data_IF_191389222015
#
_entry.id   IF_191389222015
#
_cell.length_a   1.000
_cell.length_b   1.000
_cell.length_c   1.000
_cell.angle_alpha   90.00
_cell.angle_beta   90.00
_cell.angle_gamma   90.00
#
_symmetry.space_group_name_H-M   'P 1'
#
loop_
_entity.id
_entity.type
_entity.pdbx_description
1 polymer ?
#
# COMPACT_ATOMS: atom_id res chain seq x y z
N UNK A 1 22.81 46.69 7.77
CA UNK A 1 21.29 47.13 8.22
C UNK A 1 20.27 46.01 8.45
N UNK A 2 19.70 46.13 9.40
CA UNK A 2 18.31 45.10 9.35
C UNK A 2 17.14 45.93 8.82
N UNK A 3 16.27 45.05 7.72
CA UNK A 3 15.16 45.40 6.94
C UNK A 3 14.10 45.29 8.24
N UNK A 4 13.44 46.00 8.21
CA UNK A 4 12.34 46.05 9.06
C UNK A 4 10.66 46.30 8.10
N UNK A 5 10.01 45.51 8.65
CA UNK A 5 8.24 45.69 8.37
C UNK A 5 8.00 46.40 9.32
N UNK A 6 7.12 47.77 9.35
CA UNK A 6 6.58 48.19 10.55
C UNK A 6 5.05 47.72 10.42
N UNK A 7 4.34 47.41 11.38
CA UNK A 7 3.14 47.21 11.63
C UNK A 7 2.16 47.97 12.81
N UNK A 8 1.41 48.80 11.80
CA UNK A 8 0.50 49.72 12.76
C UNK A 8 -1.16 49.48 12.28
N UNK A 9 -1.75 48.47 13.15
CA UNK A 9 -3.39 48.80 13.32
C UNK A 9 -3.63 49.72 14.04
N UNK A 10 -4.73 50.79 12.95
CA UNK A 10 -5.13 52.03 13.58
C UNK A 10 -4.45 53.07 13.38
N UNK A 11 -5.96 54.39 13.45
CA UNK A 11 -5.05 55.90 13.11
C UNK A 11 -4.65 56.43 13.99
N UNK A 12 -3.49 56.03 14.71
CA UNK A 12 -2.67 57.08 15.64
C UNK A 12 -1.62 56.53 15.92
N UNK A 13 -0.49 56.83 15.45
CA UNK A 13 0.95 56.44 15.99
C UNK A 13 1.19 56.77 17.19
N UNK A 14 1.40 56.25 18.69
CA UNK A 14 1.81 56.98 19.99
C UNK A 14 3.19 56.86 19.86
N UNK A 15 4.45 56.09 18.91
CA UNK A 15 5.69 56.15 19.23
C UNK A 15 6.11 56.51 18.02
N UNK A 16 7.48 57.48 17.95
CA UNK A 16 8.13 57.62 17.33
C UNK A 16 9.04 56.57 16.68
N UNK A 17 8.40 55.26 16.09
CA UNK A 17 9.24 54.24 15.38
C UNK A 17 9.59 54.31 13.70
N UNK A 18 8.74 55.18 13.49
CA UNK A 18 9.52 54.98 11.85
C UNK A 18 10.66 55.85 11.87
N UNK A 19 11.13 56.93 12.86
CA UNK A 19 12.10 57.98 12.77
C UNK A 19 13.41 57.42 13.67
N UNK A 20 12.92 56.73 15.12
CA UNK A 20 13.40 55.83 15.47
C UNK A 20 14.61 54.85 15.15
N UNK A 21 14.27 53.75 14.61
CA UNK A 21 14.11 52.87 13.84
C UNK A 21 15.48 53.13 12.45
N UNK A 22 15.66 53.88 12.34
CA UNK A 22 17.14 54.75 11.16
C UNK A 22 17.53 54.56 12.14
N UNK A 23 17.97 55.52 13.06
CA UNK A 23 18.62 55.91 14.20
C UNK A 23 19.45 54.28 14.77
N UNK A 24 18.68 53.49 14.85
CA UNK A 24 18.80 52.17 15.66
C UNK A 24 19.77 51.37 14.22
N UNK A 25 19.97 51.48 13.63
CA UNK A 25 20.15 51.07 12.59
C UNK A 25 19.70 50.36 11.74
N UNK A 26 18.46 50.38 11.73
CA UNK A 26 17.17 49.80 10.71
C UNK A 26 16.76 50.11 9.89
N UNK A 27 16.55 49.67 8.82
CA UNK A 27 16.03 50.34 7.32
C UNK A 27 14.23 49.85 7.57
N UNK A 28 12.91 50.65 7.27
CA UNK A 28 12.36 50.48 7.47
C UNK A 28 11.85 50.17 5.79
N UNK A 29 11.01 49.30 5.14
CA UNK A 29 10.77 48.75 4.07
C UNK A 29 9.77 49.22 3.34
N UNK A 30 8.75 48.78 4.37
CA UNK A 30 7.50 49.13 4.24
C UNK A 30 6.08 49.51 5.54
N UNK A 31 5.58 49.93 5.74
CA UNK A 31 4.31 50.06 6.60
C UNK A 31 3.13 49.50 6.24
N UNK A 32 2.67 48.85 7.71
CA UNK A 32 1.54 47.73 7.34
C UNK A 32 0.12 48.37 7.94
N UNK A 33 -0.92 48.83 7.92
CA UNK A 33 -1.71 49.16 8.53
C UNK A 33 -2.88 48.64 9.06
N UNK A 34 -3.01 47.34 8.23
CA UNK A 34 -3.86 46.01 8.53
C UNK A 34 -3.30 44.85 8.66
N UNK A 35 -3.38 44.30 9.59
CA UNK A 35 -2.83 43.13 10.24
C UNK A 35 -3.61 42.06 8.86
N UNK A 36 -4.36 41.61 8.25
CA UNK A 36 -4.84 41.30 7.25
C UNK A 36 -3.37 40.84 6.21
N UNK A 37 -2.83 41.96 6.15
CA UNK A 37 -2.01 42.55 4.55
C UNK A 37 -0.95 41.75 5.09
N UNK A 38 -0.46 41.99 6.57
CA UNK A 38 1.06 41.68 7.24
C UNK A 38 1.65 40.50 6.18
N UNK A 39 1.30 39.33 6.03
CA UNK A 39 1.63 37.85 5.40
C UNK A 39 2.28 38.59 3.92
N UNK A 40 1.09 39.03 3.37
CA UNK A 40 1.77 39.69 1.94
C UNK A 40 2.72 40.42 1.81
N UNK A 41 2.72 41.65 2.47
CA UNK A 41 3.69 42.52 2.46
C UNK A 41 4.96 41.91 2.89
N UNK A 42 4.97 41.23 3.62
CA UNK A 42 6.04 39.81 4.30
C UNK A 42 6.81 39.70 3.17
N UNK A 43 6.04 39.12 2.68
CA UNK A 43 6.76 37.72 1.48
C UNK A 43 7.03 38.75 0.36
N UNK A 44 6.53 39.77 0.05
CA UNK A 44 7.01 41.12 -1.21
C UNK A 44 8.45 41.23 -0.63
N UNK A 45 8.60 42.00 0.61
CA UNK A 45 9.23 42.73 1.16
C UNK A 45 11.02 41.76 1.19
N UNK A 46 10.57 40.71 1.66
CA UNK A 46 11.10 39.46 2.82
C UNK A 46 11.99 40.11 4.21
N UNK A 47 11.45 41.14 5.18
CA UNK A 47 12.33 42.01 5.91
C UNK A 47 12.72 40.81 6.79
N UNK A 48 14.10 41.19 7.31
CA UNK A 48 14.58 40.65 8.24
C UNK A 48 14.07 40.94 9.76
N UNK A 49 13.00 41.96 10.43
CA UNK A 49 12.42 41.82 11.60
C UNK A 49 11.03 42.39 11.12
N UNK A 50 10.14 42.15 12.33
CA UNK A 50 8.75 42.68 11.70
C UNK A 50 8.83 43.30 13.49
N UNK A 51 8.50 44.62 13.10
CA UNK A 51 8.32 46.02 14.86
C UNK A 51 6.77 46.04 14.52
N UNK A 52 6.04 45.54 15.38
CA UNK A 52 4.43 46.31 15.60
C UNK A 52 4.18 47.37 16.85
N UNK A 53 3.40 48.36 16.07
CA UNK A 53 3.12 49.12 17.57
C UNK A 53 1.04 48.53 17.39
N UNK A 54 1.17 47.76 18.69
CA UNK A 54 -0.35 47.66 19.08
C UNK A 54 -1.19 47.96 20.43
N UNK A 55 -1.42 48.56 20.59
CA UNK A 55 -2.40 49.39 21.89
C UNK A 55 -2.79 48.46 22.73
N UNK A 56 -3.70 47.19 21.70
CA UNK A 56 -4.59 46.54 22.15
C UNK A 56 -4.69 45.00 21.17
N UNK A 57 -3.43 44.32 21.27
CA UNK A 57 -3.63 43.42 20.38
C UNK A 57 -4.65 42.28 20.43
N UNK A 58 -5.29 42.10 19.10
CA UNK A 58 -6.68 41.27 19.16
C UNK A 58 -6.25 39.82 18.15
N UNK A 59 -7.31 39.28 18.09
CA UNK A 59 -7.19 37.94 17.55
C UNK A 59 -6.59 37.74 15.78
N UNK A 60 -6.82 39.12 15.33
CA UNK A 60 -6.15 38.77 14.09
C UNK A 60 -5.04 39.49 13.89
N UNK A 61 -4.24 39.95 14.91
CA UNK A 61 -2.86 40.20 15.14
C UNK A 61 -2.42 39.03 15.26
N UNK A 62 -2.45 38.23 16.19
CA UNK A 62 -2.29 36.76 16.64
C UNK A 62 -2.47 35.90 15.92
N UNK A 63 -3.22 35.38 14.43
CA UNK A 63 -3.78 35.00 13.64
C UNK A 63 -2.39 35.29 12.49
N UNK A 64 -2.36 36.63 12.21
CA UNK A 64 -1.33 37.09 11.17
C UNK A 64 -0.01 36.72 11.50
N UNK A 65 0.38 36.84 13.05
CA UNK A 65 1.47 36.43 13.22
C UNK A 65 2.30 35.11 13.24
N UNK A 66 1.13 34.26 13.55
CA UNK A 66 1.26 33.02 13.50
C UNK A 66 1.53 32.25 11.75
N UNK A 67 0.24 32.95 10.62
CA UNK A 67 0.52 32.42 9.64
C UNK A 67 2.07 33.13 9.32
N UNK A 68 2.13 34.06 9.67
CA UNK A 68 3.79 34.52 9.65
C UNK A 68 5.01 33.77 9.37
N UNK A 69 4.81 32.85 10.68
CA UNK A 69 5.94 31.96 11.32
C UNK A 69 5.44 30.99 10.64
N UNK A 70 5.11 30.67 9.70
CA UNK A 70 4.90 29.16 9.18
C UNK A 70 4.67 29.65 7.60
N UNK A 71 4.74 30.51 7.15
CA UNK A 71 5.18 30.85 5.46
C UNK A 71 6.62 31.66 5.41
N UNK A 72 6.61 32.30 6.85
CA UNK A 72 7.89 33.33 6.01
C UNK A 72 8.32 33.57 7.88
N UNK A 73 9.17 32.70 8.23
CA UNK A 73 9.06 32.72 9.58
C UNK A 73 10.34 33.94 9.84
N UNK A 74 10.08 34.90 10.66
CA UNK A 74 10.67 36.26 11.29
C UNK A 74 10.80 36.44 12.57
N UNK A 75 11.75 36.83 12.95
CA UNK A 75 11.52 37.52 13.93
C UNK A 75 10.76 38.91 14.62
N UNK A 76 9.73 38.75 15.49
CA UNK A 76 8.58 39.77 15.53
C UNK A 76 8.49 40.62 16.89
N UNK A 77 8.77 41.46 17.27
CA UNK A 77 8.80 42.76 18.39
C UNK A 77 7.87 43.59 18.05
N UNK A 78 6.73 43.56 19.29
CA UNK A 78 5.44 44.26 19.39
C UNK A 78 5.79 45.27 20.59
N UNK A 79 5.19 46.22 20.46
CA UNK A 79 5.05 47.42 21.58
C UNK A 79 3.32 47.53 21.83
N UNK A 80 3.28 47.68 22.90
CA UNK A 80 1.94 47.39 23.17
C UNK A 80 1.87 47.70 24.62
N UNK A 81 0.24 48.51 24.92
CA UNK A 81 -0.08 48.74 26.59
C UNK A 81 -0.35 47.81 27.16
N UNK A 82 -0.84 46.60 26.58
CA UNK A 82 -1.39 45.36 27.44
C UNK A 82 -0.40 44.63 28.20
N UNK A 83 -0.90 44.33 29.25
CA UNK A 83 -0.31 43.94 29.93
C UNK A 83 -0.25 42.47 31.23
N UNK A 84 -1.74 41.76 30.25
CA UNK A 84 -2.67 40.45 30.02
C UNK A 84 -1.59 39.23 30.62
N UNK A 85 -1.31 38.26 31.61
CA UNK A 85 -0.38 37.36 30.78
C UNK A 85 -0.84 36.46 30.18
N UNK A 86 -2.49 36.07 29.98
CA UNK A 86 -2.52 35.22 28.69
C UNK A 86 -2.72 35.85 27.29
N UNK A 87 -2.75 37.02 27.29
CA UNK A 87 -2.13 37.75 25.80
C UNK A 87 -0.39 37.45 25.84
N UNK A 88 0.23 37.96 26.59
CA UNK A 88 1.60 37.63 26.75
C UNK A 88 1.81 35.94 25.99
N UNK A 89 1.46 35.42 27.01
CA UNK A 89 1.38 33.99 26.27
C UNK A 89 0.85 33.39 25.17
N UNK A 90 -0.06 34.07 24.66
CA UNK A 90 -0.80 33.83 23.61
C UNK A 90 0.53 34.07 22.51
N UNK A 91 0.79 35.33 22.47
CA UNK A 91 1.70 36.17 21.69
C UNK A 91 2.97 35.21 21.59
N UNK A 92 3.28 34.72 22.56
CA UNK A 92 4.56 33.64 22.35
C UNK A 92 4.04 32.64 21.90
N UNK A 93 3.07 31.62 21.78
CA UNK A 93 2.68 30.99 21.25
C UNK A 93 1.92 31.25 19.52
N UNK A 94 2.15 32.54 19.57
CA UNK A 94 1.74 33.05 18.05
C UNK A 94 2.80 33.39 17.19
N UNK A 95 4.43 33.31 17.57
CA UNK A 95 5.39 33.65 16.85
C UNK A 95 6.05 35.05 17.43
N UNK A 96 5.60 35.63 18.76
CA UNK A 96 6.19 36.87 18.90
C UNK A 96 7.51 36.44 19.84
N UNK A 97 8.46 37.38 19.65
CA UNK A 97 9.87 36.77 20.44
C UNK A 97 10.01 38.05 21.34
N UNK A 98 9.37 39.41 21.20
CA UNK A 98 9.64 40.01 22.00
C UNK A 98 8.07 41.10 22.55
N UNK A 99 7.60 41.12 23.43
CA UNK A 99 6.72 41.52 23.55
C UNK A 99 6.79 42.27 24.69
N UNK A 100 6.39 43.72 24.46
CA UNK A 100 7.55 45.17 25.04
C UNK A 100 5.88 46.05 25.77
N UNK A 101 5.54 45.95 26.92
CA UNK A 101 4.72 46.57 27.86
C UNK A 101 5.21 47.98 28.36
N UNK A 102 4.23 49.23 27.51
CA UNK A 102 4.60 50.47 27.90
C UNK A 102 6.31 51.22 28.06
N UNK A 103 7.15 50.22 27.36
CA UNK A 103 8.63 49.79 27.28
C UNK A 103 9.14 50.57 26.72
N UNK A 104 8.79 51.70 25.39
CA UNK A 104 9.60 52.30 24.71
C UNK A 104 10.56 53.42 25.27
N UNK A 105 11.35 53.33 24.53
CA UNK A 105 12.50 54.46 24.33
C UNK A 105 13.49 54.54 23.37
N UNK A 106 13.86 55.22 22.65
CA UNK A 106 14.89 55.45 21.43
C UNK A 106 16.33 54.40 21.67
N UNK A 107 16.54 55.15 23.25
CA UNK A 107 18.26 54.24 23.42
C UNK A 107 17.82 52.74 23.59
N UNK A 108 16.56 52.24 23.89
CA UNK A 108 16.07 50.56 24.35
C UNK A 108 15.66 50.10 22.83
N UNK A 109 15.80 50.40 22.06
CA UNK A 109 15.21 50.02 20.96
C UNK A 109 16.19 48.96 19.69
N UNK A 110 17.49 49.14 19.62
CA UNK A 110 18.23 48.05 19.71
C UNK A 110 18.46 47.30 20.04
N UNK A 111 18.45 47.38 21.62
CA UNK A 111 18.90 45.74 22.46
C UNK A 111 17.44 45.22 22.48
N UNK A 112 16.18 45.90 22.18
CA UNK A 112 15.38 44.92 22.25
C UNK A 112 15.05 44.20 20.63
N UNK A 113 15.39 45.01 20.01
CA UNK A 113 15.95 44.30 18.52
C UNK A 113 16.72 42.92 18.46
N UNK A 114 17.92 43.01 18.89
CA UNK A 114 18.64 42.24 19.21
C UNK A 114 18.23 40.96 20.15
N UNK A 115 17.40 41.43 21.15
CA UNK A 115 16.72 40.25 22.36
C UNK A 115 16.07 39.63 21.20
N UNK A 116 14.95 40.01 20.42
CA UNK A 116 13.61 39.33 19.11
C UNK A 116 14.52 38.55 18.39
N UNK A 117 15.33 39.11 17.58
CA UNK A 117 16.19 38.36 16.73
C UNK A 117 17.21 37.00 17.64
N UNK A 118 18.00 37.02 18.83
CA UNK A 118 18.18 36.26 19.72
C UNK A 118 17.22 35.28 20.14
N UNK A 119 16.30 35.48 20.08
CA UNK A 119 15.02 34.77 20.37
C UNK A 119 14.67 33.84 19.79
N UNK A 120 14.24 34.62 18.39
CA UNK A 120 13.93 33.81 16.65
C UNK A 120 15.09 32.58 16.65
N UNK A 121 16.66 33.06 16.58
CA UNK A 121 17.53 32.25 16.07
C UNK A 121 17.67 31.14 16.90
N UNK A 122 17.17 30.90 18.48
CA UNK A 122 16.93 30.17 19.67
C UNK A 122 15.95 28.90 19.19
N UNK A 123 14.79 29.68 18.97
CA UNK A 123 13.61 29.29 17.97
C UNK A 123 13.67 28.52 17.38
N UNK A 124 14.47 28.98 15.97
CA UNK A 124 14.36 28.57 14.69
C UNK A 124 15.56 27.11 14.94
N UNK A 125 17.11 27.44 15.73
CA UNK A 125 18.01 25.86 16.12
C UNK A 125 17.30 25.13 16.85
N UNK A 126 16.17 25.21 17.39
CA UNK A 126 14.91 24.04 18.28
C UNK A 126 14.23 23.35 17.73
N UNK A 127 13.54 24.31 16.23
CA UNK A 127 13.06 23.85 15.42
C UNK A 127 13.89 22.89 14.28
N UNK A 128 14.53 23.54 13.96
CA UNK A 128 15.77 22.30 13.03
C UNK A 128 16.20 21.02 13.90
N UNK A 129 16.63 21.36 15.05
CA UNK A 129 16.66 20.24 15.56
C UNK A 129 15.96 19.60 15.68
N UNK A 130 14.12 19.73 16.00
CA UNK A 130 12.99 18.79 16.39
C UNK A 130 13.24 18.21 15.03
N UNK A 131 13.25 19.15 13.75
CA UNK A 131 13.03 17.88 12.49
C UNK A 131 13.74 17.29 11.78
N UNK A 132 15.54 17.65 12.75
CA UNK A 132 16.37 16.62 12.13
C UNK A 132 16.09 14.89 12.98
N UNK A 133 15.82 15.11 14.06
CA UNK A 133 15.95 13.98 14.72
C UNK A 133 14.33 13.57 14.52
N UNK A 134 13.27 14.11 13.99
CA UNK A 134 11.79 13.25 13.49
C UNK A 134 12.49 13.01 12.25
N UNK A 135 12.82 13.50 10.97
CA UNK A 135 13.68 12.81 9.73
C UNK A 135 14.50 11.46 10.42
N UNK A 136 15.23 11.62 10.84
CA UNK A 136 16.28 10.79 11.55
C UNK A 136 14.88 8.79 11.72
N UNK A 137 14.33 9.94 12.63
CA UNK A 137 13.54 8.54 13.60
C UNK A 137 12.37 8.06 12.25
N UNK A 138 11.74 9.02 11.37
CA UNK A 138 11.03 8.16 10.30
C UNK A 138 12.00 7.48 9.18
N UNK A 139 13.81 7.95 8.96
CA UNK A 139 14.56 7.06 8.35
C UNK A 139 14.75 5.74 9.05
N UNK A 140 14.66 5.48 10.33
CA UNK A 140 15.08 4.19 11.14
C UNK A 140 13.83 3.77 10.65
N UNK A 141 12.69 3.84 10.89
CA UNK A 141 11.02 2.76 10.99
C UNK A 141 11.38 2.41 9.87
N UNK A 142 11.49 3.05 9.02
CA UNK A 142 11.74 2.35 6.71
C UNK A 142 13.32 1.52 6.89
N UNK A 143 13.67 1.67 7.54
CA UNK A 143 14.98 0.66 7.41
C UNK A 143 14.43 -0.34 8.29
N UNK A 144 13.76 -0.54 9.47
CA UNK A 144 13.65 -1.27 10.41
C UNK A 144 12.44 -2.04 9.57
N UNK A 145 11.44 -1.46 9.02
CA UNK A 145 10.33 -1.91 8.24
C UNK A 145 10.85 -2.92 6.81
N UNK A 146 11.84 -2.24 6.40
CA UNK A 146 12.52 -2.72 4.97
C UNK A 146 13.48 -3.95 5.36
N UNK A 147 13.97 -3.86 6.59
CA UNK A 147 14.64 -5.25 6.90
C UNK A 147 13.80 -6.31 7.25
N UNK A 148 12.89 -5.80 8.19
CA UNK A 148 12.21 -6.45 8.55
C UNK A 148 11.36 -7.72 7.29
N UNK A 149 10.94 -7.57 6.02
CA UNK A 149 10.35 -7.74 4.88
C UNK A 149 11.71 -8.01 4.09
N UNK A 150 12.87 -7.80 4.22
CA UNK A 150 14.00 -8.86 3.34
C UNK A 150 14.31 -9.97 4.84
N UNK A 151 14.33 -9.84 5.95
CA UNK A 151 14.69 -10.97 7.18
C UNK A 151 13.63 -12.63 6.54
N UNK A 152 12.07 -11.65 6.27
CA UNK A 152 10.91 -12.50 5.49
C UNK A 152 11.18 -13.43 4.54
N UNK A 153 11.26 -12.29 3.87
CA UNK A 153 11.52 -12.58 2.08
C UNK A 153 12.71 -13.66 1.84
N UNK A 154 14.13 -13.83 2.55
CA UNK A 154 15.18 -14.45 2.40
C UNK A 154 16.03 -15.23 3.41
N UNK A 155 15.16 -15.32 4.52
CA UNK A 155 15.25 -16.26 6.16
C UNK A 155 16.79 -15.40 6.11
N UNK A 156 17.19 -14.15 6.44
CA UNK A 156 18.26 -13.60 6.89
C UNK A 156 17.93 -12.79 8.05
N UNK A 157 19.48 -12.83 8.83
CA UNK A 157 19.65 -12.08 10.17
C UNK A 157 19.39 -10.75 9.60
N UNK A 158 19.17 -9.87 10.82
CA UNK A 158 18.99 -9.19 11.05
C UNK A 158 20.28 -8.07 10.37
N UNK A 159 21.82 -8.20 10.84
CA UNK A 159 22.81 -7.61 9.90
C UNK A 159 22.84 -7.99 8.42
N UNK A 160 22.62 -9.12 7.94
CA UNK A 160 22.80 -9.57 6.58
C UNK A 160 21.47 -8.75 5.78
N UNK A 161 20.63 -8.45 6.43
CA UNK A 161 19.27 -7.30 5.69
C UNK A 161 19.97 -6.16 6.05
N UNK A 162 20.57 -5.76 7.05
CA UNK A 162 21.17 -4.21 7.22
C UNK A 162 22.25 -4.26 5.76
N UNK A 163 23.18 -5.26 5.25
CA UNK A 163 24.35 -5.29 4.83
C UNK A 163 24.19 -5.08 3.64
N UNK A 164 22.46 -5.85 3.02
CA UNK A 164 22.10 -5.17 1.65
C UNK A 164 21.52 -4.22 1.27
N UNK A 165 20.57 -3.40 2.37
CA UNK A 165 20.23 -2.18 2.27
C UNK A 165 21.14 -1.19 2.23
N UNK A 166 22.26 -1.51 2.80
CA UNK A 166 23.66 -0.48 2.76
C UNK A 166 24.03 -0.67 1.38
N UNK A 167 24.65 -2.38 0.80
CA UNK A 167 25.24 -2.20 -0.68
C UNK A 167 24.31 -1.64 -1.79
N UNK A 168 22.98 -1.78 -1.48
CA UNK A 168 22.18 -1.37 -2.34
C UNK A 168 22.15 0.01 -2.55
N UNK A 169 21.77 0.78 -1.23
CA UNK A 169 22.47 2.21 -1.29
C UNK A 169 23.44 2.71 -1.56
N UNK A 170 24.55 2.52 -1.42
CA UNK A 170 25.99 2.60 -2.43
C UNK A 170 26.03 2.47 -4.02
N UNK A 171 25.26 1.10 -4.10
CA UNK A 171 25.02 0.74 -6.03
C UNK A 171 24.24 1.72 -6.22
N UNK A 172 23.04 2.44 -6.04
CA UNK A 172 21.94 3.11 -6.03
C UNK A 172 22.36 4.62 -5.94
N UNK A 173 23.48 5.39 -5.43
CA UNK A 173 23.77 6.59 -5.06
C UNK A 173 22.88 7.05 -4.12
N UNK A 174 21.86 6.44 -3.23
CA UNK A 174 20.87 6.91 -3.00
C UNK A 174 20.38 6.55 -0.92
N UNK A 175 20.02 7.87 -0.47
CA UNK A 175 19.47 7.58 1.11
C UNK A 175 19.19 5.95 1.59
N UNK A 176 19.76 5.66 2.61
CA UNK A 176 19.45 4.29 3.01
C UNK A 176 17.95 4.07 3.06
N UNK A 177 17.17 5.66 3.71
CA UNK A 177 15.99 5.53 3.63
C UNK A 177 14.92 5.38 2.48
N UNK A 178 15.75 5.87 1.21
CA UNK A 178 14.73 6.06 -0.02
C UNK A 178 15.03 4.67 -0.54
N UNK A 179 16.18 3.64 -0.31
CA UNK A 179 16.11 2.43 -1.01
C UNK A 179 15.25 1.65 -0.21
N UNK A 180 14.99 1.77 1.21
CA UNK A 180 14.18 0.98 2.33
C UNK A 180 12.55 1.23 1.97
N UNK A 181 12.09 2.85 1.32
CA UNK A 181 11.67 2.78 0.76
C UNK A 181 10.71 2.18 0.08
N UNK A 182 11.53 1.88 -1.66
CA UNK A 182 11.70 1.49 -2.55
C UNK A 182 11.55 -0.61 -2.97
N UNK A 183 11.61 -0.72 -0.95
CA UNK A 183 11.88 -2.45 -1.25
C UNK A 183 10.33 -2.91 -0.75
N UNK A 184 10.21 -1.64 0.11
CA UNK A 184 8.76 -1.79 0.84
C UNK A 184 7.49 -1.52 0.04
N UNK A 185 7.61 -0.88 -1.45
CA UNK A 185 6.69 -0.41 -2.59
C UNK A 185 6.89 -1.43 -3.27
N UNK A 186 8.49 -2.09 -3.51
CA UNK A 186 8.40 -3.13 -4.51
C UNK A 186 7.73 -4.76 -3.41
N UNK A 187 7.89 -4.81 -2.00
CA UNK A 187 6.93 -5.89 -1.79
C UNK A 187 5.59 -6.05 -1.42
N UNK A 188 5.00 -4.72 -1.12
CA UNK A 188 3.65 -4.46 -1.24
C UNK A 188 3.10 -4.39 -2.33
N UNK A 189 3.89 -4.26 -3.60
CA UNK A 189 3.54 -4.80 -5.10
C UNK A 189 3.35 -6.18 -5.27
N UNK A 190 4.13 -6.94 -5.20
CA UNK A 190 4.35 -8.24 -5.65
C UNK A 190 3.43 -8.97 -4.66
N UNK A 191 2.93 -8.69 -3.05
CA UNK A 191 2.10 -9.27 -2.42
C UNK A 191 0.73 -8.56 -3.06
N UNK A 192 0.34 -7.39 -3.52
CA UNK A 192 -0.53 -7.16 -4.46
C UNK A 192 -1.35 -8.23 -5.30
N UNK A 193 -0.13 -8.77 -6.31
CA UNK A 193 0.08 -9.65 -7.72
C UNK A 193 -0.44 -10.68 -7.14
N UNK A 194 0.32 -11.33 -6.36
CA UNK A 194 -0.26 -12.75 -5.37
C UNK A 194 -1.50 -12.83 -5.47
N UNK A 195 -1.73 -12.12 -4.45
CA UNK A 195 -3.42 -11.54 -3.99
C UNK A 195 -4.31 -11.56 -5.14
N UNK A 196 -4.23 -11.09 -5.49
CA UNK A 196 -4.86 -10.93 -6.87
C UNK A 196 -5.18 -12.16 -7.99
N UNK A 197 -3.47 -12.98 -7.84
CA UNK A 197 -3.57 -13.84 -8.11
C UNK A 197 -3.94 -15.16 -7.98
N UNK A 198 -4.65 -15.16 -6.84
CA UNK A 198 -4.82 -16.36 -5.89
C UNK A 198 -6.42 -15.86 -6.25
N UNK A 199 -7.34 -14.94 -6.54
CA UNK A 199 -8.65 -14.58 -6.45
C UNK A 199 -9.38 -15.72 -7.91
N UNK A 200 -8.01 -15.55 -8.73
CA UNK A 200 -8.22 -16.59 -10.03
C UNK A 200 -8.53 -17.99 -9.46
N UNK A 201 -7.61 -18.32 -8.59
CA UNK A 201 -7.47 -19.83 -8.38
C UNK A 201 -8.49 -20.05 -7.42
N UNK A 202 -9.35 -19.26 -6.10
CA UNK A 202 -10.30 -19.43 -5.61
C UNK A 202 -11.74 -19.06 -6.21
N UNK A 203 -11.67 -18.39 -7.38
CA UNK A 203 -12.73 -18.76 -8.22
C UNK A 203 -12.95 -19.94 -8.92
N UNK A 204 -12.50 -20.59 -9.11
CA UNK A 204 -12.64 -22.04 -9.74
C UNK A 204 -12.30 -22.72 -8.62
N UNK A 205 -11.82 -23.33 -7.24
CA UNK A 205 -11.63 -23.82 -6.34
C UNK A 205 -13.34 -23.54 -5.97
N UNK A 206 -14.00 -22.39 -5.59
CA UNK A 206 -15.55 -22.90 -4.88
C UNK A 206 -16.28 -23.19 -5.69
N UNK A 207 -16.14 -23.31 -6.89
CA UNK A 207 -17.45 -24.17 -8.18
C UNK A 207 -17.07 -25.45 -7.93
N UNK A 208 -15.71 -25.40 -7.78
CA UNK A 208 -15.48 -27.57 -7.94
C UNK A 208 -15.79 -27.63 -6.36
N UNK A 209 -15.54 -27.46 -5.08
CA UNK A 209 -15.86 -27.23 -3.86
C UNK A 209 -18.00 -27.06 -4.05
N UNK A 210 -18.52 -26.07 -4.55
CA UNK A 210 -19.74 -26.66 -4.58
C UNK A 210 -20.31 -28.01 -5.18
N UNK A 211 -19.61 -28.12 -6.65
CA UNK A 211 -19.99 -29.48 -7.02
C UNK A 211 -19.29 -30.63 -6.37
N UNK A 212 -18.34 -30.81 -5.79
CA UNK A 212 -18.28 -32.08 -5.09
C UNK A 212 -19.32 -31.96 -3.69
N UNK A 213 -20.01 -30.86 -3.51
CA UNK A 213 -20.84 -31.09 -1.94
C UNK A 213 -22.40 -31.45 -2.84
N UNK A 214 -22.51 -30.84 -3.76
CA UNK A 214 -23.86 -30.98 -4.92
C UNK A 214 -23.89 -33.08 -4.93
N UNK A 215 -22.77 -33.62 -5.24
CA UNK A 215 -22.39 -34.89 -5.51
C UNK A 215 -22.19 -35.75 -4.01
N UNK A 216 -22.40 -34.99 -2.76
CA UNK A 216 -22.43 -35.66 -1.71
C UNK A 216 -21.12 -36.40 -1.49
N UNK A 217 -19.91 -35.88 -1.93
CA UNK A 217 -18.60 -36.61 -1.82
C UNK A 217 -18.01 -35.50 -0.48
N UNK A 218 -17.84 -36.47 0.36
CA UNK A 218 -16.87 -36.25 1.66
C UNK A 218 -17.23 -34.40 1.94
N UNK A 219 -18.90 -34.43 2.03
CA UNK A 219 -19.41 -32.99 2.34
C UNK A 219 -18.69 -32.67 3.27
N UNK A 220 -18.95 -32.89 4.18
CA UNK A 220 -17.95 -32.47 5.46
C UNK A 220 -16.75 -31.31 4.99
N UNK A 221 -15.76 -32.65 4.60
CA UNK A 221 -14.51 -31.62 4.34
C UNK A 221 -14.53 -30.55 3.50
N UNK A 222 -15.21 -31.12 2.37
CA UNK A 222 -15.68 -30.29 1.65
C UNK A 222 -16.14 -28.60 1.76
N UNK A 223 -17.43 -28.47 2.50
CA UNK A 223 -17.62 -27.44 3.44
C UNK A 223 -16.36 -27.15 4.50
N UNK A 224 -15.60 -27.48 4.72
CA UNK A 224 -14.53 -26.52 5.29
C UNK A 224 -13.57 -26.00 4.31
N UNK A 225 -13.13 -26.53 3.59
CA UNK A 225 -12.26 -26.14 2.29
C UNK A 225 -13.32 -25.19 1.64
N UNK A 226 -14.34 -24.89 1.55
CA UNK A 226 -15.31 -23.60 1.28
C UNK A 226 -15.66 -22.50 2.22
N UNK A 227 -15.71 -22.88 3.24
CA UNK A 227 -15.50 -21.57 4.45
C UNK A 227 -13.83 -21.33 4.23
N UNK A 228 -12.69 -22.07 3.99
CA UNK A 228 -11.86 -21.23 4.24
C UNK A 228 -11.33 -20.48 3.01
N UNK A 229 -12.08 -20.98 1.72
CA UNK A 229 -11.88 -20.37 0.75
C UNK A 229 -12.61 -18.89 0.35
N UNK A 230 -13.67 -19.05 0.95
CA UNK A 230 -14.50 -17.81 1.34
C UNK A 230 -13.73 -16.54 1.99
N UNK A 231 -13.28 -17.64 3.21
CA UNK A 231 -12.24 -16.49 4.26
C UNK A 231 -11.27 -15.66 3.60
N UNK A 232 -10.38 -16.49 2.50
CA UNK A 232 -9.41 -15.91 2.33
C UNK A 232 -9.37 -14.92 1.07
N UNK A 233 -10.68 -15.35 0.38
CA UNK A 233 -10.91 -14.77 -0.77
C UNK A 233 -11.74 -12.96 0.15
N UNK A 234 -12.36 -12.74 0.94
CA UNK A 234 -12.79 -12.01 1.87
C UNK A 234 -11.36 -11.21 2.58
N UNK A 235 -10.60 -11.78 2.78
CA UNK A 235 -8.93 -11.35 3.06
C UNK A 235 -8.65 -10.68 2.23
N UNK A 236 -8.27 -11.14 0.97
CA UNK A 236 -7.73 -10.77 -0.16
C UNK A 236 -8.55 -9.49 -0.69
N UNK A 237 -9.56 -9.27 -0.87
CA UNK A 237 -10.33 -8.14 -1.44
C UNK A 237 -9.92 -6.90 -0.43
N UNK A 238 -10.18 -7.52 1.37
CA UNK A 238 -10.36 -6.38 2.36
C UNK A 238 -8.46 -5.98 1.85
N UNK A 239 -7.71 -6.32 2.02
CA UNK A 239 -5.70 -6.15 2.11
C UNK A 239 -5.84 -5.23 0.94
N UNK A 240 -6.46 -5.66 -0.43
CA UNK A 240 -6.29 -5.30 -1.81
C UNK A 240 -7.04 -3.57 -1.73
N UNK A 241 -8.21 -3.44 -1.32
CA UNK A 241 -9.16 -2.77 -1.30
C UNK A 241 -8.22 -1.36 -0.19
N UNK A 242 -7.97 -1.99 0.59
CA UNK A 242 -6.80 -0.66 1.57
C UNK A 242 -5.57 -0.55 1.17
N UNK A 243 -4.84 -1.36 0.63
CA UNK A 243 -3.43 -1.33 0.39
C UNK A 243 -3.20 -0.84 -1.19
N UNK A 244 -4.39 -0.78 -2.19
CA UNK A 244 -4.10 -0.37 -3.59
C UNK A 244 -4.79 1.50 -3.61
N UNK A 245 -4.05 1.91 -4.33
CA UNK A 245 -4.47 3.67 -4.71
C UNK A 245 -5.49 3.49 -5.49
N UNK A 246 -6.85 4.07 -4.59
CA UNK A 246 -8.14 4.23 -5.12
C UNK A 246 -8.05 4.90 -6.64
N UNK A 247 -7.52 5.81 -6.54
CA UNK A 247 -7.50 6.13 -8.28
C UNK A 247 -7.36 5.46 -9.34
N UNK A 248 -6.15 4.64 -9.24
CA UNK A 248 -5.68 4.04 -10.17
C UNK A 248 -6.52 2.27 -10.56
N UNK A 249 -6.91 1.78 -9.20
CA UNK A 249 -7.24 0.40 -9.30
C UNK A 249 -8.68 0.66 -8.52
N UNK A 250 -9.56 1.37 -8.45
CA UNK A 250 -10.97 1.37 -7.72
C UNK A 250 -12.00 0.74 -8.59
N UNK A 251 -12.19 1.07 -9.76
CA UNK A 251 -13.02 0.79 -10.05
C UNK A 251 -13.12 -0.80 -10.49
N UNK A 252 -12.27 -1.44 -10.34
CA UNK A 252 -11.63 -2.81 -10.59
C UNK A 252 -12.02 -3.48 -9.31
N UNK A 253 -11.29 -2.95 -8.14
CA UNK A 253 -11.56 -3.72 -6.85
C UNK A 253 -13.64 -3.09 -6.32
N UNK A 254 -13.82 -2.02 -7.05
CA UNK A 254 -15.51 -2.37 -6.70
C UNK A 254 -16.11 -3.03 -7.61
N UNK A 255 -16.24 -3.43 -8.87
CA UNK A 255 -16.68 -4.51 -10.00
C UNK A 255 -16.21 -6.07 -8.73
N UNK A 256 -14.81 -6.10 -8.61
CA UNK A 256 -14.52 -7.64 -7.93
C UNK A 256 -15.23 -8.05 -6.73
N UNK A 257 -15.41 -6.78 -5.90
CA UNK A 257 -16.16 -6.67 -4.59
C UNK A 257 -17.70 -7.36 -4.69
N UNK A 258 -18.21 -6.48 -6.03
CA UNK A 258 -19.93 -6.61 -6.14
C UNK A 258 -19.87 -7.92 -6.61
N UNK A 259 -19.14 -8.90 -7.64
CA UNK A 259 -18.84 -9.87 -8.03
C UNK A 259 -18.75 -10.81 -6.97
N UNK A 260 -18.00 -10.79 -6.06
CA UNK A 260 -18.08 -12.06 -4.79
C UNK A 260 -19.07 -11.06 -3.88
N UNK A 261 -19.98 -10.58 -3.74
CA UNK A 261 -21.00 -10.36 -2.86
C UNK A 261 -21.99 -11.43 -3.26
N UNK A 262 -22.29 -11.21 -4.82
CA UNK A 262 -23.18 -11.65 -5.15
C UNK A 262 -22.80 -13.46 -5.15
N UNK A 263 -21.31 -14.30 -5.34
CA UNK A 263 -21.03 -14.94 -5.62
C UNK A 263 -21.05 -16.15 -4.27
N UNK A 264 -20.78 -15.45 -3.46
CA UNK A 264 -20.78 -15.78 -2.17
C UNK A 264 -22.02 -15.75 -1.74
N UNK A 265 -23.04 -14.61 -1.75
CA UNK A 265 -24.40 -15.10 -1.11
C UNK A 265 -24.93 -16.60 -2.11
N UNK A 266 -24.33 -16.94 -3.42
CA UNK A 266 -24.99 -18.05 -4.24
C UNK A 266 -24.63 -19.43 -3.39
N UNK A 267 -23.78 -19.53 -3.04
CA UNK A 267 -22.64 -20.18 -1.92
C UNK A 267 -23.43 -21.07 -0.44
N UNK A 268 -23.93 -19.78 -0.39
CA UNK A 268 -24.46 -20.39 1.19
C UNK A 268 -25.92 -21.39 0.65
N UNK A 269 -25.40 -22.28 1.63
CA UNK A 269 -26.99 -23.23 2.30
C UNK A 269 -26.53 -24.34 1.34
N UNK A 270 -27.42 -25.24 1.33
CA UNK A 270 -27.07 -26.72 0.47
C UNK A 270 -27.55 -26.50 -1.00
N UNK A 271 -26.22 -27.41 -1.62
CA UNK A 271 -26.25 -27.05 -2.91
C UNK A 271 -27.14 -27.70 -3.66
N UNK A 272 -27.84 -27.10 -4.84
CA UNK A 272 -28.77 -27.06 -5.55
C UNK A 272 -28.69 -27.32 -7.32
N UNK A 273 -28.99 -28.21 -8.01
CA UNK A 273 -28.65 -28.13 -9.82
C UNK A 273 -28.63 -27.13 -10.25
N UNK A 274 -30.09 -26.67 -10.20
CA UNK A 274 -30.73 -25.27 -10.80
C UNK A 274 -29.48 -24.17 -10.76
N UNK A 275 -28.40 -23.96 -9.44
CA UNK A 275 -27.77 -23.07 -8.96
C UNK A 275 -26.41 -23.15 -9.82
N UNK A 276 -25.95 -24.10 -10.26
CA UNK A 276 -24.72 -24.48 -10.89
C UNK A 276 -24.46 -23.39 -11.90
N UNK A 277 -25.22 -22.89 -12.62
CA UNK A 277 -24.85 -22.33 -14.26
C UNK A 277 -25.09 -21.03 -13.38
N UNK A 278 -25.55 -19.89 -12.61
CA UNK A 278 -25.17 -18.91 -11.97
C UNK A 278 -24.14 -18.88 -11.04
N UNK A 279 -24.01 -19.93 -10.58
CA UNK A 279 -22.35 -20.08 -9.39
C UNK A 279 -21.37 -20.15 -10.16
N UNK A 280 -21.28 -20.94 -11.43
CA UNK A 280 -20.28 -21.18 -12.45
C UNK A 280 -19.76 -19.62 -12.93
N UNK A 281 -20.98 -18.67 -13.43
CA UNK A 281 -21.00 -17.49 -14.29
C UNK A 281 -20.47 -16.55 -13.25
N UNK A 282 -21.09 -16.60 -11.87
CA UNK A 282 -20.24 -15.58 -11.39
C UNK A 282 -18.75 -15.91 -10.60
N UNK A 283 -18.40 -17.22 -11.31
CA UNK A 283 -17.05 -17.31 -10.63
C UNK A 283 -15.94 -16.94 -11.81
N UNK A 284 -16.78 -17.01 -12.91
CA UNK A 284 -15.75 -16.91 -14.27
C UNK A 284 -15.61 -15.20 -14.45
N UNK A 285 -16.64 -14.54 -14.38
CA UNK A 285 -16.52 -12.74 -13.85
C UNK A 285 -15.62 -12.60 -12.92
N UNK A 286 -15.63 -13.54 -12.12
CA UNK A 286 -14.43 -12.80 -10.69
C UNK A 286 -13.38 -13.37 -11.33
N UNK A 287 -13.12 -14.42 -11.80
CA UNK A 287 -11.65 -14.98 -12.64
C UNK A 287 -11.27 -13.89 -13.92
N UNK A 288 -12.06 -13.41 -14.67
CA UNK A 288 -11.89 -12.72 -15.65
C UNK A 288 -11.33 -11.01 -14.84
N UNK A 289 -12.09 -10.28 -13.83
CA UNK A 289 -11.96 -9.08 -13.30
C UNK A 289 -10.65 -9.42 -12.47
N UNK A 290 -10.36 -10.56 -11.75
CA UNK A 290 -9.11 -11.04 -11.32
C UNK A 290 -8.18 -10.89 -12.09
N UNK A 291 -8.05 -11.27 -13.11
CA UNK A 291 -6.78 -11.46 -14.55
C UNK A 291 -6.69 -9.83 -14.92
N UNK A 292 -8.09 -9.20 -15.16
CA UNK A 292 -7.58 -7.58 -14.91
C UNK A 292 -6.79 -7.11 -14.43
N UNK A 293 -7.51 -7.25 -13.19
CA UNK A 293 -6.20 -6.60 -11.98
C UNK A 293 -5.28 -7.16 -11.79
N UNK A 294 -4.60 -8.15 -12.15
CA UNK A 294 -3.53 -8.84 -12.07
C UNK A 294 -2.59 -8.66 -13.14
N UNK A 295 -3.23 -8.14 -14.67
CA UNK A 295 -2.77 -7.79 -15.30
C UNK A 295 -2.11 -6.38 -15.59
N UNK A 296 -3.08 -5.26 -14.94
CA UNK A 296 -2.57 -4.15 -14.31
C UNK A 296 -2.16 -3.60 -13.55
N UNK A 297 -1.62 -4.60 -12.44
CA UNK A 297 -0.53 -4.70 -11.44
C UNK A 297 0.59 -5.04 -12.28
N UNK A 298 0.82 -6.20 -13.05
CA UNK A 298 1.92 -6.71 -13.64
C UNK A 298 2.55 -5.28 -14.64
N UNK A 299 1.73 -4.61 -15.47
CA UNK A 299 2.17 -3.22 -15.95
C UNK A 299 2.49 -1.99 -14.96
N UNK A 300 1.95 -1.74 -13.69
CA UNK A 300 2.04 -0.93 -13.08
C UNK A 300 3.33 -0.56 -12.25
N UNK A 301 3.48 -2.01 -11.67
CA UNK A 301 4.71 -2.51 -11.02
C UNK A 301 6.24 -2.62 -12.02
N UNK A 302 6.31 -2.41 -12.85
CA UNK A 302 7.58 -2.90 -13.43
C UNK A 302 8.52 -3.87 -12.98
N UNK A 303 7.76 -4.42 -12.33
CA UNK A 303 8.56 -6.10 -11.96
C UNK A 303 8.67 -7.05 -13.24
N UNK A 304 10.36 -7.17 -14.04
CA UNK A 304 9.86 -8.35 -14.23
C UNK A 304 10.06 -9.69 -12.87
N UNK A 305 9.51 -9.56 -12.75
CA UNK A 305 9.20 -10.76 -11.66
C UNK A 305 9.01 -12.35 -12.68
N UNK A 306 10.11 -12.96 -12.77
CA UNK A 306 10.63 -14.19 -13.14
C UNK A 306 9.12 -14.86 -13.12
N UNK A 307 9.05 -15.62 -15.01
CA UNK A 307 8.21 -15.90 -15.77
C UNK A 307 8.07 -17.38 -14.72
N UNK A 308 8.76 -18.08 -14.45
CA UNK A 308 8.51 -19.15 -13.56
C UNK A 308 7.57 -19.01 -12.43
N UNK A 309 7.45 -18.06 -11.24
CA UNK A 309 6.45 -18.37 -10.50
C UNK A 309 5.13 -17.93 -11.12
N UNK A 310 5.18 -16.72 -12.25
CA UNK A 310 3.83 -17.02 -12.97
C UNK A 310 3.32 -17.80 -13.46
N UNK A 311 4.29 -19.06 -13.94
CA UNK A 311 4.26 -20.54 -14.16
C UNK A 311 3.69 -21.28 -13.43
N UNK A 312 4.03 -21.44 -12.04
CA UNK A 312 3.31 -22.04 -11.20
C UNK A 312 2.13 -21.34 -10.52
N UNK A 313 2.08 -20.17 -10.27
CA UNK A 313 0.82 -19.70 -10.28
C UNK A 313 -0.34 -19.69 -11.34
N UNK A 314 -0.62 -19.93 -12.81
CA UNK A 314 -0.98 -20.37 -13.66
C UNK A 314 -1.51 -21.60 -13.34
N UNK A 315 -0.64 -22.80 -12.71
CA UNK A 315 -0.67 -23.86 -12.37
C UNK A 315 -2.02 -24.28 -11.68
N UNK A 316 -2.05 -23.48 -10.90
CA UNK A 316 -2.74 -23.29 -9.57
C UNK A 316 -4.19 -23.33 -9.71
N UNK A 317 -4.56 -21.94 -10.44
CA UNK A 317 -5.74 -21.85 -11.58
C UNK A 317 -6.39 -22.92 -12.54
N UNK A 318 -5.35 -23.61 -13.50
CA UNK A 318 -5.28 -24.24 -14.13
C UNK A 318 -6.12 -26.30 -13.77
N UNK A 319 -5.72 -26.39 -12.67
CA UNK A 319 -5.76 -27.24 -12.09
C UNK A 319 -7.49 -27.26 -11.88
N UNK A 320 -7.25 -25.84 -11.17
CA UNK A 320 -8.85 -26.41 -10.28
C UNK A 320 -10.21 -25.86 -11.51
N UNK A 321 -9.47 -24.98 -12.51
CA UNK A 321 -10.48 -25.11 -13.78
C UNK A 321 -10.66 -26.19 -14.33
N UNK A 322 -9.79 -27.18 -14.69
CA UNK A 322 -9.65 -28.46 -15.31
C UNK A 322 -10.84 -29.54 -14.14
N UNK A 323 -10.37 -29.44 -13.13
CA UNK A 323 -11.16 -30.12 -12.20
C UNK A 323 -12.74 -30.09 -12.18
N UNK A 324 -13.15 -28.22 -11.94
CA UNK A 324 -14.58 -27.90 -12.21
C UNK A 324 -14.97 -28.39 -13.22
N UNK A 325 -14.31 -28.13 -14.34
CA UNK A 325 -14.88 -29.18 -15.93
C UNK A 325 -15.72 -30.88 -15.57
N UNK A 326 -14.28 -31.09 -15.26
CA UNK A 326 -14.28 -33.00 -15.43
C UNK A 326 -14.97 -33.17 -14.46
N UNK A 327 -15.76 -32.31 -13.09
CA UNK A 327 -16.91 -32.57 -12.14
C UNK A 327 -18.36 -32.34 -12.65
N UNK A 328 -18.52 -30.96 -13.53
CA UNK A 328 -19.51 -30.83 -14.49
C UNK A 328 -20.30 -31.95 -15.26
N UNK A 329 -19.06 -32.59 -16.01
CA UNK A 329 -18.61 -33.74 -16.95
C UNK A 329 -19.36 -34.74 -16.19
N UNK A 330 -18.51 -35.26 -14.98
CA UNK A 330 -19.05 -36.49 -14.06
C UNK A 330 -20.57 -36.55 -13.52
N UNK A 331 -20.99 -35.18 -13.14
CA UNK A 331 -22.50 -35.14 -12.79
C UNK A 331 -23.35 -34.79 -13.97
N UNK A 332 -22.87 -35.17 -15.03
CA UNK A 332 -23.70 -34.66 -15.97
C UNK A 332 -25.19 -33.44 -15.89
N UNK A 333 -24.14 -32.19 -15.61
CA UNK A 333 -24.47 -31.10 -15.41
C UNK A 333 -24.08 -29.95 -16.96
N UNK A 334 -25.29 -30.05 -17.39
CA UNK A 334 -25.84 -29.18 -18.82
C UNK A 334 -25.60 -29.74 -20.33
N UNK A 335 -26.11 -28.61 -21.47
CA UNK A 335 -26.15 -29.07 -22.69
C UNK A 335 -24.93 -27.94 -23.10
N UNK A 336 -24.54 -27.93 -23.67
CA UNK A 336 -23.07 -27.68 -24.24
C UNK A 336 -21.91 -28.11 -24.36
N UNK A 337 -22.09 -29.62 -24.00
CA UNK A 337 -20.90 -30.95 -24.14
C UNK A 337 -19.34 -30.54 -25.02
N UNK A 338 -19.67 -30.45 -26.22
CA UNK A 338 -18.94 -29.88 -27.25
C UNK A 338 -17.97 -28.48 -27.04
N UNK A 339 -18.69 -27.56 -26.46
CA UNK A 339 -17.68 -26.59 -26.16
C UNK A 339 -16.73 -26.30 -24.75
N UNK A 340 -17.39 -27.41 -23.71
CA UNK A 340 -16.77 -27.96 -22.65
C UNK A 340 -15.34 -28.71 -22.85
N UNK A 341 -15.72 -29.35 -23.50
CA UNK A 341 -14.70 -30.89 -24.51
C UNK A 341 -13.61 -29.71 -25.20
N UNK A 342 -13.87 -28.94 -25.47
CA UNK A 342 -12.56 -28.25 -26.33
C UNK A 342 -12.15 -27.14 -25.80
N UNK A 343 -12.96 -26.62 -24.11
CA UNK A 343 -12.17 -25.83 -23.21
C UNK A 343 -11.25 -26.75 -21.74
N UNK A 344 -11.57 -28.24 -21.97
CA UNK A 344 -10.63 -29.05 -21.05
C UNK A 344 -9.45 -29.07 -22.08
N UNK A 345 -10.03 -29.48 -23.41
CA UNK A 345 -8.09 -29.67 -24.34
C UNK A 345 -7.21 -28.93 -24.15
N UNK A 346 -8.01 -27.58 -24.14
CA UNK A 346 -6.76 -26.12 -24.46
C UNK A 346 -6.05 -26.20 -23.16
N UNK A 347 -7.34 -26.17 -21.82
CA UNK A 347 -6.69 -25.98 -20.27
C UNK A 347 -5.76 -27.01 -19.92
N UNK A 348 -5.43 -28.30 -20.91
CA UNK A 348 -4.81 -29.53 -20.83
C UNK A 348 -3.31 -28.98 -21.19
N UNK A 349 -3.60 -28.95 -22.35
CA UNK A 349 -2.56 -28.53 -22.92
C UNK A 349 -1.46 -26.82 -22.67
N UNK A 350 -2.44 -26.14 -21.89
CA UNK A 350 -1.46 -25.40 -21.34
C UNK A 350 -0.62 -25.52 -20.17
N UNK A 351 -2.11 -26.52 -19.39
CA UNK A 351 -1.46 -26.88 -18.12
C UNK A 351 -0.12 -27.92 -18.52
N UNK A 352 0.19 -29.00 -18.99
CA UNK A 352 1.13 -29.83 -19.81
C UNK A 352 2.24 -29.09 -20.33
N UNK A 353 2.33 -28.02 -21.04
CA UNK A 353 3.19 -26.82 -21.84
C UNK A 353 3.71 -26.27 -20.76
N UNK A 354 3.10 -25.82 -20.00
CA UNK A 354 3.74 -25.34 -18.45
C UNK A 354 4.22 -26.30 -17.78
N UNK A 355 3.81 -27.03 -17.10
CA UNK A 355 4.34 -28.49 -17.12
C UNK A 355 5.80 -28.96 -17.07
N UNK A 356 6.21 -28.96 -18.32
CA UNK A 356 7.18 -29.16 -19.24
C UNK A 356 7.69 -28.49 -19.14
N UNK A 357 7.61 -27.34 -19.27
CA UNK A 357 8.61 -26.08 -19.08
C UNK A 357 9.20 -26.02 -17.87
N UNK A 358 8.25 -25.99 -16.63
CA UNK A 358 8.71 -26.25 -15.18
C UNK A 358 10.25 -26.96 -15.01
N UNK A 359 9.49 -28.40 -15.39
CA UNK A 359 10.34 -29.57 -15.17
C UNK A 359 11.86 -29.30 -16.50
N UNK A 360 11.86 -28.73 -17.22
CA UNK A 360 13.26 -27.95 -18.21
C UNK A 360 14.18 -27.31 -17.61
N UNK A 361 13.46 -26.60 -16.58
CA UNK A 361 14.17 -25.53 -15.83
C UNK A 361 15.96 -25.99 -15.00
N UNK A 362 16.61 -25.92 -15.88
CA UNK A 362 18.10 -25.77 -14.70
C UNK A 362 18.32 -25.68 -13.06
N UNK A 363 17.25 -24.84 -12.69
CA UNK A 363 16.90 -24.81 -11.30
C UNK A 363 16.08 -25.62 -10.54
N UNK A 364 16.78 -26.54 -10.31
CA UNK A 364 16.29 -27.64 -9.86
C UNK A 364 16.87 -28.95 -8.07
N UNK A 365 16.45 -28.23 -7.02
CA UNK A 365 16.89 -28.76 -5.63
C UNK A 365 16.07 -29.77 -5.44
N UNK A 366 16.18 -31.25 -5.01
CA UNK A 366 15.58 -32.17 -4.63
C UNK A 366 14.05 -32.19 -4.67
N UNK A 367 13.83 -30.72 -3.83
CA UNK A 367 12.07 -30.48 -3.04
C UNK A 367 11.51 -30.14 -4.27
N UNK A 368 12.30 -29.51 -5.18
CA UNK A 368 11.51 -29.11 -6.50
C UNK A 368 11.06 -30.11 -7.68
N UNK A 369 11.89 -30.85 -7.61
CA UNK A 369 11.70 -32.32 -8.57
C UNK A 369 10.14 -33.03 -7.18
N UNK A 370 10.89 -33.53 -6.28
CA UNK A 370 9.53 -34.21 -5.68
C UNK A 370 8.27 -33.36 -5.58
N UNK A 371 8.01 -32.18 -5.54
CA UNK A 371 6.98 -31.49 -5.86
C UNK A 371 6.50 -31.67 -7.46
N UNK A 372 7.04 -31.47 -8.49
CA UNK A 372 6.77 -31.67 -9.75
C UNK A 372 6.66 -32.84 -10.31
N UNK A 373 6.96 -33.85 -9.82
CA UNK A 373 7.16 -35.46 -9.86
C UNK A 373 5.41 -36.30 -9.17
N UNK A 374 5.08 -35.18 -8.23
CA UNK A 374 3.96 -35.51 -7.26
C UNK A 374 2.79 -34.62 -8.17
N UNK A 375 3.27 -33.70 -8.91
CA UNK A 375 2.52 -32.79 -9.57
C UNK A 375 1.74 -33.80 -10.71
N UNK A 376 2.86 -33.99 -11.36
CA UNK A 376 2.46 -35.36 -12.72
C UNK A 376 2.05 -35.86 -12.29
N UNK A 377 2.19 -36.48 -11.42
CA UNK A 377 0.91 -37.81 -10.62
C UNK A 377 0.16 -37.30 -10.70
N UNK A 378 -0.37 -36.71 -9.65
CA UNK A 378 -2.10 -35.71 -9.23
C UNK A 378 -2.14 -35.60 -10.57
N UNK A 379 -1.99 -34.84 -11.89
CA UNK A 379 -2.16 -34.87 -12.90
C UNK A 379 -2.79 -35.72 -13.48
N UNK A 380 -1.92 -36.64 -13.98
CA UNK A 380 -2.37 -38.03 -14.81
C UNK A 380 -3.69 -38.36 -14.28
N UNK A 381 -3.81 -38.92 -12.74
CA UNK A 381 -4.91 -39.47 -11.88
C UNK A 381 -6.17 -38.64 -12.04
N UNK A 382 -6.17 -37.07 -12.03
CA UNK A 382 -7.36 -36.26 -12.70
C UNK A 382 -7.81 -36.61 -14.02
N UNK A 383 -6.94 -36.50 -15.10
CA UNK A 383 -7.25 -36.76 -16.73
C UNK A 383 -7.84 -38.26 -16.70
N UNK A 384 -6.98 -39.32 -15.80
CA UNK A 384 -7.66 -40.70 -15.87
C UNK A 384 -9.08 -41.12 -15.36
N UNK A 385 -9.29 -39.27 -14.33
CA UNK A 385 -10.37 -39.99 -13.44
C UNK A 385 -11.46 -39.37 -14.78
N UNK A 386 -11.21 -38.58 -15.71
CA UNK A 386 -12.15 -37.38 -16.65
C UNK A 386 -12.97 -38.91 -17.58
N UNK A 387 -13.70 -38.75 -18.12
CA UNK A 387 -14.32 -39.55 -18.66
C UNK A 387 -14.24 -39.27 -19.99
N UNK A 388 -13.64 -39.92 -21.21
CA UNK A 388 -13.48 -39.59 -22.37
C UNK A 388 -14.49 -40.33 -23.31
N UNK A 389 -15.65 -40.65 -22.80
CA UNK A 389 -16.71 -41.47 -24.21
C UNK A 389 -18.05 -42.27 -23.23
N UNK A 390 -17.84 -43.05 -22.33
CA UNK A 390 -18.84 -43.63 -21.44
C UNK A 390 -18.89 -42.84 -20.37
N UNK A 391 -20.21 -42.79 -19.76
CA UNK A 391 -20.65 -42.05 -18.79
C UNK A 391 -21.08 -42.59 -17.62
N UNK A 392 -19.58 -42.57 -17.08
CA UNK A 392 -19.40 -43.37 -14.99
C UNK A 392 -20.75 -43.41 -14.52
N UNK A 393 -21.37 -44.33 -13.81
CA UNK A 393 -22.55 -44.62 -13.11
C UNK A 393 -21.94 -45.17 -11.83
N UNK A 394 -22.75 -45.09 -10.75
CA UNK A 394 -23.07 -45.85 -9.54
C UNK A 394 -21.53 -45.48 -9.02
N UNK A 395 -20.62 -46.91 -8.71
CA UNK A 395 -19.68 -46.84 -7.30
C UNK A 395 -18.40 -46.26 -8.78
N UNK A 396 -18.43 -46.34 -10.01
CA UNK A 396 -17.31 -45.87 -10.81
C UNK A 396 -17.53 -44.50 -11.07
N UNK A 397 -18.64 -43.65 -10.94
CA UNK A 397 -18.64 -42.41 -11.21
C UNK A 397 -18.14 -41.57 -9.17
N UNK A 398 -18.56 -42.24 -8.37
CA UNK A 398 -18.18 -42.33 -6.84
C UNK A 398 -16.89 -41.92 -6.87
N UNK A 399 -16.34 -43.03 -7.17
CA UNK A 399 -14.61 -43.49 -7.57
C UNK A 399 -13.98 -42.20 -8.16
N UNK A 400 -14.55 -41.52 -9.19
CA UNK A 400 -13.96 -40.79 -10.22
C UNK A 400 -14.27 -39.13 -9.54
N UNK A 401 -14.80 -39.21 -9.00
CA UNK A 401 -15.53 -37.49 -7.79
C UNK A 401 -14.32 -37.57 -6.87
N UNK A 402 -14.62 -38.74 -6.19
CA UNK A 402 -13.16 -38.80 -4.85
C UNK A 402 -11.96 -38.68 -6.01
N UNK A 403 -11.37 -38.75 -6.41
CA UNK A 403 -9.88 -38.63 -7.23
C UNK A 403 -9.94 -37.75 -7.87
N UNK A 404 -10.99 -36.69 -8.54
CA UNK A 404 -10.40 -35.98 -8.89
C UNK A 404 -10.61 -34.39 -7.62
N UNK A 405 -11.41 -34.84 -7.17
CA UNK A 405 -11.32 -33.96 -5.43
C UNK A 405 -10.04 -34.44 -4.75
N UNK A 406 -9.50 -35.40 -4.73
CA UNK A 406 -8.09 -35.35 -4.00
C UNK A 406 -6.90 -34.81 -4.60
N UNK A 407 -7.30 -35.87 -6.16
CA UNK A 407 -5.68 -34.98 -7.37
C UNK A 407 -5.81 -33.21 -6.96
N UNK A 408 -6.85 -32.91 -7.29
CA UNK A 408 -6.77 -31.31 -7.47
C UNK A 408 -6.63 -30.69 -6.40
N UNK A 409 -7.13 -31.11 -5.09
CA UNK A 409 -6.22 -30.05 -3.96
C UNK A 409 -4.79 -30.63 -3.90
N UNK A 410 -4.47 -32.04 -3.89
CA UNK A 410 -3.25 -32.04 -4.04
C UNK A 410 -2.39 -31.53 -4.89
N UNK A 411 -2.44 -30.91 -6.58
CA UNK A 411 -1.69 -30.54 -7.18
C UNK A 411 -2.58 -29.44 -6.52
N UNK A 412 -3.27 -28.69 -6.03
CA UNK A 412 -3.48 -27.17 -5.68
C UNK A 412 -1.80 -26.73 -4.39
N UNK A 413 -2.19 -27.86 -3.72
CA UNK A 413 -0.62 -27.56 -2.37
C UNK A 413 0.26 -27.36 -2.90
N UNK A 414 0.70 -28.55 -3.96
CA UNK A 414 2.11 -28.42 -4.75
C UNK A 414 2.76 -27.57 -5.06
N UNK A 415 1.58 -27.00 -6.13
CA UNK A 415 2.10 -26.02 -6.94
C UNK A 415 1.80 -24.27 -5.89
N UNK A 416 1.61 -24.53 -4.59
CA UNK A 416 2.05 -23.36 -3.51
C UNK A 416 2.92 -23.63 -2.67
N UNK A 417 3.52 -24.59 -2.68
CA UNK A 417 4.96 -25.17 -2.24
C UNK A 417 5.88 -25.08 -3.10
N UNK A 418 5.77 -25.04 -4.91
CA UNK A 418 6.83 -24.87 -5.89
C UNK A 418 7.25 -23.74 -5.81
N UNK A 419 5.88 -22.39 -5.24
CA UNK A 419 6.19 -21.17 -5.50
C UNK A 419 7.03 -20.76 -4.47
N UNK A 420 7.07 -21.67 -3.35
CA UNK A 420 8.13 -21.02 -2.20
C UNK A 420 9.25 -21.36 -2.65
N UNK A 421 9.39 -22.94 -3.07
CA UNK A 421 10.47 -23.64 -3.49
C UNK A 421 12.09 -22.51 -4.65
N UNK A 422 10.20 -22.28 -5.76
CA UNK A 422 11.51 -20.96 -6.86
C UNK A 422 12.02 -19.73 -5.96
N UNK A 423 11.02 -19.63 -5.31
CA UNK A 423 11.53 -18.19 -4.81
C UNK A 423 12.72 -17.85 -4.01
N UNK A 424 12.99 -19.19 -3.25
CA UNK A 424 13.92 -19.19 -2.50
C UNK A 424 15.25 -19.80 -3.16
N UNK A 425 15.21 -20.59 -4.10
CA UNK A 425 16.06 -20.97 -4.95
C UNK A 425 16.68 -19.90 -5.96
N UNK A 426 15.81 -19.07 -6.22
CA UNK A 426 16.50 -17.97 -7.08
C UNK A 426 16.78 -16.58 -5.88
N UNK A 427 16.18 -16.77 -5.20
CA UNK A 427 17.44 -16.03 -4.13
C UNK A 427 18.61 -16.68 -4.05
N UNK A 428 18.94 -17.84 -3.64
CA UNK A 428 19.83 -18.76 -3.49
C UNK A 428 21.34 -18.15 -4.58
N UNK A 429 20.68 -17.59 -6.06
CA UNK A 429 21.86 -18.09 -6.94
C UNK A 429 22.13 -16.35 -7.13
N UNK A 430 21.12 -15.69 -6.85
CA UNK A 430 21.53 -13.60 -6.88
C UNK A 430 22.07 -13.35 -5.71
N UNK A 431 22.49 -13.82 -4.82
CA UNK A 431 23.86 -14.01 -3.73
C UNK A 431 24.57 -14.02 -3.63
#
# INVERSE_FOLDING_TARGET
MTSVLLLRPGSRALLPLQDDLPAAGCQVLAIVEDCSKLVQVAVQHAPDLVVGEVARPDEALFKATQTLAEVLPRPVLLFTSDADAAHIERATGAGVHAWVVNGYGAARLRPLVQLAQARFEREQALLEQLRDVSQRFEERKLVERAKGILMRARALTDDDAFQILRTASMHTNQRLGQVSEQIIQSAHFAEAVNRAGQLRMFSQRLVKLYLLRLADVQSRQQQALLDESIQRVDANLAWLGKGLSQPSFGDLLGLLGATWQALKASLKGKPAPAQVPRVDELADRLLQDAERLTASLQHAGAMASLQVLNAAGRQRMLSQRFAKMALMDLLDLEEGSASRSAAMTEVQHDFERALAYLNGLPLTTPDIRTALDQATTGWRQMLAATPQGHRPAGRDRLARLETVAHASEGLLAQFESLSTHYERSMQMLMG
#
